data_IF_611870511700
#
_entry.id   IF_611870511700
#
_cell.length_a   1.000
_cell.length_b   1.000
_cell.length_c   1.000
_cell.angle_alpha   90.00
_cell.angle_beta   90.00
_cell.angle_gamma   90.00
#
_symmetry.space_group_name_H-M   'P 1'
#
loop_
_entity.id
_entity.type
_entity.pdbx_description
1 polymer ?
#
# COMPACT_ATOMS: atom_id res chain seq x y z
N UNK A 1 30.72 10.46 -52.77
CA UNK A 1 30.23 11.55 -51.92
C UNK A 1 28.79 11.19 -52.27
N UNK A 2 28.13 11.31 -50.75
CA UNK A 2 26.89 11.47 -50.48
C UNK A 2 26.71 11.07 -48.72
N UNK A 3 27.10 11.85 -48.18
CA UNK A 3 27.28 12.09 -46.62
C UNK A 3 25.56 11.72 -45.91
N UNK A 4 25.70 10.88 -44.44
CA UNK A 4 25.18 11.38 -43.84
C UNK A 4 23.48 10.95 -43.21
N UNK A 5 23.47 9.78 -42.77
CA UNK A 5 22.00 10.15 -41.25
C UNK A 5 22.31 9.23 -40.69
N UNK A 6 23.25 9.40 -39.60
CA UNK A 6 23.63 9.05 -38.26
C UNK A 6 22.17 9.72 -37.01
N UNK A 7 21.06 9.53 -38.02
CA UNK A 7 19.90 10.09 -37.41
C UNK A 7 18.96 9.00 -36.86
N UNK A 8 18.98 7.84 -36.25
CA UNK A 8 17.76 6.96 -36.16
C UNK A 8 18.70 6.13 -34.52
N UNK A 9 19.30 6.84 -33.71
CA UNK A 9 19.50 6.94 -32.44
C UNK A 9 19.25 7.24 -31.50
N UNK A 10 18.13 8.29 -31.68
CA UNK A 10 17.36 9.22 -30.62
C UNK A 10 16.11 9.77 -31.00
N UNK A 11 15.54 9.11 -31.69
CA UNK A 11 13.97 8.55 -31.88
C UNK A 11 13.40 7.40 -31.40
N UNK A 12 14.45 6.39 -30.53
CA UNK A 12 13.56 5.12 -30.16
C UNK A 12 13.60 5.50 -28.47
N UNK A 13 14.11 6.74 -27.95
CA UNK A 13 13.94 7.16 -26.75
C UNK A 13 12.93 7.70 -26.15
N UNK A 14 11.75 8.01 -26.63
CA UNK A 14 10.34 8.44 -26.88
C UNK A 14 8.99 7.67 -27.12
N UNK A 15 9.28 6.31 -27.24
CA UNK A 15 8.31 5.20 -27.34
C UNK A 15 8.32 4.59 -25.76
N UNK A 16 8.98 5.90 -24.75
CA UNK A 16 9.00 5.10 -23.24
C UNK A 16 7.34 6.34 -22.53
N UNK A 17 6.34 6.52 -23.18
CA UNK A 17 6.25 6.85 -21.70
C UNK A 17 4.42 6.21 -21.65
N UNK A 18 4.26 5.28 -20.92
CA UNK A 18 2.95 4.78 -20.20
C UNK A 18 4.03 3.72 -19.23
N UNK A 19 4.86 4.26 -17.96
CA UNK A 19 5.07 3.82 -16.86
C UNK A 19 3.49 4.19 -16.32
N UNK A 20 2.38 3.43 -16.62
CA UNK A 20 1.44 3.04 -15.50
C UNK A 20 1.70 3.31 -14.37
N UNK A 21 1.06 4.39 -13.88
CA UNK A 21 1.29 4.90 -12.63
C UNK A 21 1.19 3.10 -11.63
N UNK A 22 1.67 3.16 -11.15
CA UNK A 22 1.21 1.62 -10.61
C UNK A 22 0.89 2.23 -8.95
N UNK A 23 -0.66 1.76 -9.43
CA UNK A 23 -1.63 1.08 -8.27
C UNK A 23 -1.16 -0.54 -8.16
N UNK A 24 0.22 -0.47 -7.30
CA UNK A 24 1.22 -1.61 -7.25
C UNK A 24 0.59 -2.56 -6.07
N UNK A 25 -0.45 -3.83 -6.66
CA UNK A 25 -1.14 -4.65 -5.32
C UNK A 25 -0.10 -5.30 -5.95
N UNK A 26 0.67 -6.15 -5.00
CA UNK A 26 1.74 -7.02 -4.90
C UNK A 26 1.47 -8.27 -5.16
N UNK A 27 0.08 -8.78 -4.46
CA UNK A 27 0.04 -10.08 -4.22
C UNK A 27 -1.69 -9.99 -4.31
N UNK A 28 -2.92 -10.80 -4.68
CA UNK A 28 -4.14 -11.29 -4.31
C UNK A 28 -4.97 -10.23 -5.04
N UNK A 29 -6.21 -9.38 -4.02
CA UNK A 29 -7.40 -8.40 -5.48
C UNK A 29 -6.95 -7.08 -3.83
N UNK A 30 -6.84 -6.39 -4.36
CA UNK A 30 -6.01 -5.22 -3.70
C UNK A 30 -7.83 -4.00 -3.65
N UNK A 31 -8.38 -4.72 -4.51
CA UNK A 31 -9.59 -4.18 -5.24
C UNK A 31 -10.83 -4.28 -4.22
N UNK A 32 -11.01 -5.21 -4.01
CA UNK A 32 -12.54 -5.65 -3.31
C UNK A 32 -12.60 -6.74 -2.64
N UNK A 33 -10.77 -7.26 -2.66
CA UNK A 33 -10.74 -8.89 -1.41
C UNK A 33 -9.18 -8.67 -0.36
N UNK A 34 -8.77 -10.36 -0.71
CA UNK A 34 -7.56 -9.78 0.56
C UNK A 34 -6.63 -9.47 -0.37
N UNK A 35 -5.39 -9.05 -0.16
CA UNK A 35 -4.68 -8.62 -1.22
C UNK A 35 -3.76 -8.23 -0.27
N UNK A 36 -1.53 -8.28 -0.61
CA UNK A 36 -0.89 -7.26 -0.79
C UNK A 36 -0.44 -6.28 -1.17
N UNK A 37 -0.70 -4.70 -0.34
CA UNK A 37 -0.03 -3.73 -1.93
C UNK A 37 0.07 -2.43 -0.38
N UNK A 38 0.20 -1.98 -1.93
CA UNK A 38 1.02 -0.29 -1.53
C UNK A 38 -0.66 0.67 -0.64
N UNK A 39 -0.09 0.99 0.33
CA UNK A 39 -1.72 2.25 0.71
C UNK A 39 -1.01 3.35 0.01
N UNK A 40 -1.43 4.73 0.02
CA UNK A 40 -1.36 6.34 -0.52
C UNK A 40 -0.20 6.86 0.08
N UNK A 41 0.07 6.19 1.16
CA UNK A 41 1.21 6.67 1.79
C UNK A 41 2.88 5.52 1.89
N UNK A 42 2.74 4.95 0.53
CA UNK A 42 3.81 3.78 -0.06
C UNK A 42 4.22 3.06 1.18
N UNK A 43 3.48 3.02 2.16
CA UNK A 43 3.12 1.55 2.62
C UNK A 43 2.76 0.38 2.52
N UNK A 44 3.27 -0.95 3.04
CA UNK A 44 2.89 -1.86 2.45
C UNK A 44 1.44 -2.61 3.53
N UNK A 45 0.11 -2.62 3.17
CA UNK A 45 -0.73 -3.19 4.03
C UNK A 45 -1.53 -4.72 3.15
N UNK A 46 -0.79 -5.51 4.25
CA UNK A 46 -2.07 -7.15 4.19
C UNK A 46 -2.75 -7.19 4.79
N UNK A 47 -4.04 -7.42 3.83
CA UNK A 47 -5.15 -7.34 4.89
C UNK A 47 -6.61 -7.17 3.71
N UNK A 48 -8.08 -7.38 4.26
CA UNK A 48 -8.94 -7.16 3.39
C UNK A 48 -8.59 -5.79 3.06
N UNK A 49 -9.39 -5.37 1.86
CA UNK A 49 -9.43 -4.11 0.74
C UNK A 49 -10.75 -4.10 0.46
N UNK A 50 -11.17 -2.47 -0.14
CA UNK A 50 -12.51 -2.41 -0.09
C UNK A 50 -12.07 -0.94 -1.43
N UNK A 51 -12.62 -0.84 -2.62
CA UNK A 51 -12.74 0.10 -3.52
C UNK A 51 -11.56 0.69 -3.84
N UNK A 52 -10.05 -0.47 -3.60
CA UNK A 52 -8.82 0.40 -4.19
C UNK A 52 -8.01 1.12 -2.31
N UNK A 53 -9.00 0.69 -1.12
CA UNK A 53 -8.48 1.17 0.10
C UNK A 53 -8.37 0.20 1.40
N UNK A 54 -7.13 -0.10 1.96
CA UNK A 54 -7.47 -0.63 3.46
C UNK A 54 -8.64 -0.86 3.83
N UNK A 55 -8.77 -2.26 4.29
CA UNK A 55 -10.39 -2.38 4.83
C UNK A 55 -10.53 -3.38 5.45
N UNK A 56 -11.75 -3.72 6.49
CA UNK A 56 -11.50 -5.14 6.92
C UNK A 56 -10.26 -5.72 8.04
N UNK A 57 -10.23 -6.33 8.52
CA UNK A 57 -8.81 -6.79 9.15
C UNK A 57 -7.78 -6.81 8.64
N UNK A 58 -6.28 -6.46 9.21
CA UNK A 58 -4.95 -6.54 8.38
C UNK A 58 -4.27 -5.59 8.86
N UNK A 59 -2.63 -5.55 8.46
CA UNK A 59 -1.36 -5.06 8.94
C UNK A 59 -0.81 -4.12 8.12
N UNK A 60 -0.50 -3.31 8.58
CA UNK A 60 0.25 -2.42 7.98
C UNK A 60 1.87 -2.41 8.59
N UNK A 61 2.67 -2.41 7.45
CA UNK A 61 4.16 -2.56 7.88
C UNK A 61 4.41 -0.74 7.90
N UNK A 62 5.60 -0.14 8.61
CA UNK A 62 5.65 0.90 8.61
C UNK A 62 7.42 0.92 8.50
N UNK A 63 7.60 1.69 8.43
CA UNK A 63 8.93 2.32 7.95
C UNK A 63 9.83 1.79 9.56
N UNK A 64 10.91 1.28 9.67
CA UNK A 64 11.34 0.74 11.07
C UNK A 64 11.42 -0.56 11.60
N UNK A 65 10.33 -1.47 10.45
CA UNK A 65 9.83 -2.99 10.81
C UNK A 65 8.91 -2.73 11.84
N UNK A 66 8.25 -1.82 12.11
CA UNK A 66 7.18 -2.00 13.45
C UNK A 66 5.75 -2.63 12.07
N UNK A 67 4.68 -2.88 13.12
CA UNK A 67 3.65 -3.20 12.05
C UNK A 67 2.45 -3.01 13.13
N UNK A 68 1.40 -2.53 12.70
CA UNK A 68 0.23 -2.06 13.15
C UNK A 68 -0.95 -3.02 12.46
N UNK A 69 -1.17 -3.82 12.93
CA UNK A 69 -2.01 -5.19 13.53
C UNK A 69 -3.79 -4.57 14.01
N UNK A 70 -4.60 -4.70 13.05
CA UNK A 70 -6.19 -4.51 13.25
C UNK A 70 -7.18 -4.45 12.52
N UNK A 71 -8.18 -3.52 12.73
CA UNK A 71 -9.05 -3.51 11.76
C UNK A 71 -9.28 -1.70 11.07
N UNK A 72 -9.52 -1.97 9.86
CA UNK A 72 -9.30 -0.72 8.96
C UNK A 72 -10.73 -0.26 8.52
N UNK A 73 -10.99 0.74 7.95
CA UNK A 73 -12.21 1.53 7.72
C UNK A 73 -11.59 2.70 6.76
N UNK A 74 -12.05 2.51 5.36
CA UNK A 74 -12.28 4.27 4.50
C UNK A 74 -10.46 4.13 4.51
N UNK A 75 -9.63 3.01 4.61
CA UNK A 75 -7.83 3.01 4.73
C UNK A 75 -7.22 3.75 6.05
N UNK A 76 -7.60 3.84 6.98
CA UNK A 76 -7.49 4.27 8.32
C UNK A 76 -8.05 3.31 9.68
N UNK A 77 -7.17 3.18 10.16
CA UNK A 77 -6.89 2.19 11.72
C UNK A 77 -8.17 2.62 12.70
N UNK A 78 -9.18 1.30 12.68
CA UNK A 78 -9.93 1.69 13.69
C UNK A 78 -9.20 1.82 14.90
N UNK A 79 -9.47 3.04 15.98
CA UNK A 79 -9.41 3.10 17.09
C UNK A 79 -10.13 2.09 18.05
N UNK A 80 -9.57 0.74 18.42
CA UNK A 80 -10.20 0.23 19.66
C UNK A 80 -10.29 0.78 20.76
N UNK A 81 -11.28 1.65 21.14
CA UNK A 81 -10.69 2.15 22.29
C UNK A 81 -10.32 0.75 23.50
N UNK A 82 -9.36 0.09 23.71
CA UNK A 82 -9.90 -0.95 25.04
C UNK A 82 -10.33 -0.28 26.12
N UNK A 83 -11.43 -0.85 26.46
CA UNK A 83 -11.82 -0.52 27.89
C UNK A 83 -10.88 -0.51 28.72
N UNK A 84 -10.43 0.67 29.00
CA UNK A 84 -9.78 0.38 30.44
C UNK A 84 -10.29 -0.24 31.51
N UNK A 85 -10.21 -1.52 31.41
CA UNK A 85 -10.51 -2.66 32.91
C UNK A 85 -9.04 -1.74 33.44
N UNK A 86 -9.22 -1.20 34.56
CA UNK A 86 -8.77 -0.67 35.46
C UNK A 86 -8.72 -1.81 36.71
N UNK A 87 -7.58 -2.81 36.56
CA UNK A 87 -7.46 -4.09 36.96
C UNK A 87 -7.36 -2.81 38.72
N UNK A 88 -8.36 -1.98 39.53
CA UNK A 88 -7.72 -2.03 40.89
C UNK A 88 -6.98 -2.85 41.92
N UNK A 89 -5.73 -3.10 42.14
CA UNK A 89 -5.35 -4.03 42.86
C UNK A 89 -5.85 -3.41 44.27
N UNK A 90 -6.95 -4.55 44.71
CA UNK A 90 -6.72 -3.98 45.60
C UNK A 90 -6.17 -4.31 46.85
N UNK A 91 -4.96 -4.16 47.57
CA UNK A 91 -4.66 -4.52 48.46
C UNK A 91 -4.89 -4.08 49.76
N UNK A 92 -5.65 -5.27 50.44
CA UNK A 92 -6.19 -5.04 51.49
C UNK A 92 -5.80 -6.86 52.27
#
# INVERSE_FOLDING_TARGET
MRKWTITALVALSLLFPVMAAADECIEGDCDNGYGTGFTEDSLIYEGEWKDGVPHGQGKLFLSGGRIVEGRWENGEPVKETAGEEEKEVNEE
#
